data_IF_059441275719
#
_entry.id   IF_059441275719
#
_cell.length_a   1.000
_cell.length_b   1.000
_cell.length_c   1.000
_cell.angle_alpha   90.00
_cell.angle_beta   90.00
_cell.angle_gamma   90.00
#
_symmetry.space_group_name_H-M   'P 1'
#
loop_
_entity.id
_entity.type
_entity.pdbx_description
1 polymer ?
#
# COMPACT_ATOMS: atom_id res chain seq x y z
N UNK A 1 -41.04 1.51 35.17
CA UNK A 1 -39.56 1.57 35.19
C UNK A 1 -39.36 0.36 33.74
N UNK A 2 -40.04 -0.17 32.93
CA UNK A 2 -39.70 -0.78 31.96
C UNK A 2 -39.69 -0.36 30.67
N UNK A 3 -40.20 0.84 30.53
CA UNK A 3 -39.78 1.70 29.16
C UNK A 3 -38.67 2.63 29.22
N UNK A 4 -37.90 2.98 29.82
CA UNK A 4 -36.41 3.77 29.78
C UNK A 4 -35.41 2.93 28.87
N UNK A 5 -35.53 1.41 28.87
CA UNK A 5 -34.25 0.54 28.34
C UNK A 5 -34.23 0.42 26.64
N UNK A 6 -35.96 0.13 26.56
CA UNK A 6 -35.73 0.01 24.63
C UNK A 6 -35.52 1.90 24.11
N UNK A 7 -35.77 2.83 24.38
CA UNK A 7 -35.27 4.07 23.80
C UNK A 7 -33.94 3.94 23.92
N UNK A 8 -32.91 3.59 24.62
CA UNK A 8 -31.39 3.71 24.98
C UNK A 8 -30.60 2.48 23.91
N UNK A 9 -31.20 1.15 23.59
CA UNK A 9 -30.94 0.80 22.63
C UNK A 9 -31.32 1.25 21.33
N UNK A 10 -32.40 1.58 21.21
CA UNK A 10 -32.40 2.28 19.65
C UNK A 10 -31.53 3.49 19.03
N UNK A 11 -31.43 4.29 20.32
CA UNK A 11 -30.09 5.48 19.73
C UNK A 11 -28.98 4.74 19.76
N UNK A 12 -28.68 4.14 20.74
CA UNK A 12 -27.05 3.31 20.19
C UNK A 12 -26.74 3.02 18.99
N UNK A 13 -27.68 2.34 18.46
CA UNK A 13 -28.04 2.03 17.02
C UNK A 13 -27.84 2.84 16.05
N UNK A 14 -28.71 3.75 16.38
CA UNK A 14 -28.33 4.57 15.34
C UNK A 14 -26.81 5.47 15.60
N UNK A 15 -26.64 5.88 16.42
CA UNK A 15 -25.35 6.12 16.60
C UNK A 15 -24.17 5.00 15.98
N UNK A 16 -24.15 3.73 16.00
CA UNK A 16 -23.37 3.01 15.50
C UNK A 16 -23.50 3.21 14.17
N UNK A 17 -24.82 3.32 13.65
CA UNK A 17 -25.15 3.35 12.03
C UNK A 17 -24.74 4.64 11.42
N UNK A 18 -24.79 5.88 12.22
CA UNK A 18 -24.42 6.71 11.94
C UNK A 18 -22.64 7.30 12.12
N UNK A 19 -21.81 6.55 12.54
CA UNK A 19 -20.52 6.10 13.27
C UNK A 19 -20.32 5.64 11.80
N UNK A 20 -20.72 4.74 11.29
CA UNK A 20 -20.21 3.83 10.07
C UNK A 20 -20.45 4.35 8.73
N UNK A 21 -21.80 5.38 8.42
CA UNK A 21 -21.81 6.26 7.63
C UNK A 21 -20.64 7.26 7.63
N UNK A 22 -20.80 8.29 9.00
CA UNK A 22 -19.41 9.38 8.76
C UNK A 22 -18.04 9.12 8.49
N UNK A 23 -17.74 7.37 8.90
CA UNK A 23 -16.38 6.69 8.63
C UNK A 23 -16.42 6.67 7.16
N UNK A 24 -17.38 5.86 6.34
CA UNK A 24 -17.35 5.90 4.71
C UNK A 24 -17.50 7.54 4.12
N UNK A 25 -17.97 8.27 5.02
CA UNK A 25 -18.09 9.54 3.85
C UNK A 25 -16.89 10.48 4.21
N UNK A 26 -15.87 9.94 5.44
CA UNK A 26 -14.75 10.54 5.48
C UNK A 26 -13.47 10.20 4.25
N UNK A 27 -13.82 9.01 4.20
CA UNK A 27 -13.25 8.07 3.31
C UNK A 27 -13.03 8.55 2.11
N UNK A 28 -14.03 9.28 1.37
CA UNK A 28 -14.24 9.75 0.11
C UNK A 28 -14.15 11.17 -0.12
N UNK A 29 -13.72 12.16 1.21
CA UNK A 29 -13.05 13.00 1.02
C UNK A 29 -11.35 12.95 1.12
N UNK A 30 -10.94 12.39 1.66
CA UNK A 30 -9.36 12.27 2.01
C UNK A 30 -8.62 11.92 0.86
N UNK A 31 -9.16 10.92 0.00
CA UNK A 31 -8.90 10.02 -1.41
C UNK A 31 -8.34 11.31 -2.10
N UNK A 32 -8.30 12.56 -2.02
CA UNK A 32 -8.09 13.78 -2.95
C UNK A 32 -7.42 14.83 -2.58
N UNK A 33 -6.95 14.10 -1.40
CA UNK A 33 -5.79 15.76 -0.89
C UNK A 33 -4.49 15.21 -0.38
N UNK A 34 -4.46 13.76 -0.14
CA UNK A 34 -2.68 13.42 0.10
C UNK A 34 -2.15 13.22 -1.82
N UNK A 35 -1.55 14.19 -2.12
CA UNK A 35 -0.64 14.19 -3.17
C UNK A 35 0.47 13.54 -2.95
N UNK A 36 1.05 12.17 -3.58
CA UNK A 36 1.85 11.44 -3.11
C UNK A 36 3.54 12.77 -3.13
N UNK A 37 3.77 12.44 -2.51
CA UNK A 37 5.15 13.43 -1.94
C UNK A 37 6.27 11.85 -2.41
N UNK A 38 7.05 12.56 -3.90
CA UNK A 38 7.38 11.55 -4.67
C UNK A 38 8.25 10.67 -3.72
N UNK A 39 8.02 9.60 -3.96
CA UNK A 39 8.88 7.90 -3.96
C UNK A 39 9.22 7.60 -5.50
N UNK A 40 10.83 8.44 -5.26
CA UNK A 40 11.08 7.82 -6.88
C UNK A 40 11.50 6.27 -6.25
N UNK A 41 10.80 5.74 -6.95
CA UNK A 41 10.66 4.20 -7.02
C UNK A 41 12.26 4.18 -7.91
N UNK A 42 13.46 4.17 -7.58
CA UNK A 42 14.79 3.62 -8.24
C UNK A 42 14.24 2.28 -9.21
N UNK A 43 13.26 2.30 -10.51
CA UNK A 43 12.78 1.03 -11.12
C UNK A 43 14.33 -0.12 -11.29
N UNK A 44 13.92 -0.88 -10.61
CA UNK A 44 14.80 -2.14 -11.19
C UNK A 44 14.92 -2.39 -12.58
N UNK A 45 15.16 -2.03 -13.31
CA UNK A 45 15.05 -2.42 -14.75
C UNK A 45 15.87 -3.31 -14.54
N UNK A 46 15.60 -4.86 -15.17
CA UNK A 46 15.96 -5.96 -15.11
C UNK A 46 16.32 -6.15 -16.71
N UNK A 47 16.93 -5.02 -17.64
CA UNK A 47 16.81 -4.97 -18.83
C UNK A 47 18.87 -6.11 -19.11
N UNK A 48 18.44 -7.36 -19.21
CA UNK A 48 18.96 -8.24 -19.58
C UNK A 48 18.53 -9.01 -21.53
N UNK A 49 18.93 -7.66 -22.15
CA UNK A 49 18.93 -8.08 -23.45
C UNK A 49 19.56 -7.32 -24.82
N UNK A 50 21.10 -7.60 -24.31
CA UNK A 50 21.77 -7.42 -25.94
C UNK A 50 22.91 -6.97 -26.03
N UNK A 51 24.06 -7.97 -26.15
CA UNK A 51 25.51 -7.40 -26.11
C UNK A 51 25.49 -7.47 -28.18
N UNK A 52 26.26 -6.36 -28.37
CA UNK A 52 26.63 -6.17 -29.26
C UNK A 52 27.01 -4.76 -29.75
N UNK A 53 28.43 -4.33 -30.05
CA UNK A 53 28.90 -3.43 -31.17
C UNK A 53 29.20 -2.34 -30.24
N UNK A 54 30.33 -1.29 -30.61
CA UNK A 54 31.37 -1.35 -31.57
C UNK A 54 32.14 -0.34 -30.94
N UNK A 55 33.11 0.06 -30.36
CA UNK A 55 33.85 1.08 -29.96
C UNK A 55 34.53 1.82 -30.87
N UNK A 56 34.17 2.86 -30.74
CA UNK A 56 34.37 4.15 -31.23
C UNK A 56 34.08 5.44 -30.49
N UNK A 57 35.08 5.76 -29.53
CA UNK A 57 34.24 6.75 -28.72
C UNK A 57 34.36 8.54 -29.29
N UNK A 58 33.02 8.96 -29.38
CA UNK A 58 32.67 10.26 -29.85
C UNK A 58 33.59 11.00 -29.01
N UNK A 59 34.15 12.42 -29.19
CA UNK A 59 34.84 13.68 -28.67
C UNK A 59 34.05 14.40 -27.54
N UNK A 60 34.68 14.90 -26.52
CA UNK A 60 34.03 16.01 -25.65
C UNK A 60 33.25 16.79 -26.43
N UNK A 61 31.65 16.70 -26.25
CA UNK A 61 31.06 17.44 -26.12
C UNK A 61 30.97 19.01 -25.28
N UNK A 62 31.36 20.22 -25.77
CA UNK A 62 31.17 21.38 -24.99
C UNK A 62 30.02 21.59 -24.50
N UNK A 63 30.06 22.94 -23.66
CA UNK A 63 28.73 22.71 -22.91
C UNK A 63 27.80 23.60 -23.90
N UNK A 64 27.37 23.38 -24.80
CA UNK A 64 26.40 23.95 -25.51
C UNK A 64 24.81 24.47 -25.15
N UNK A 65 24.30 25.57 -25.36
CA UNK A 65 23.12 25.36 -24.84
C UNK A 65 22.13 24.92 -25.86
N UNK A 66 21.49 23.50 -25.92
CA UNK A 66 20.69 23.11 -26.50
C UNK A 66 19.10 23.47 -25.76
N UNK A 67 18.60 24.61 -26.38
CA UNK A 67 17.04 24.49 -26.22
C UNK A 67 16.07 23.25 -26.74
N UNK A 68 16.12 22.35 -25.28
CA UNK A 68 15.24 21.11 -25.28
C UNK A 68 14.14 21.11 -25.90
N UNK A 69 13.52 21.42 -27.34
CA UNK A 69 12.25 20.99 -27.85
C UNK A 69 12.39 19.92 -28.09
N UNK A 70 12.10 18.94 -26.56
CA UNK A 70 11.50 17.78 -26.57
C UNK A 70 10.37 17.50 -26.68
N UNK A 71 9.65 16.67 -27.13
CA UNK A 71 8.27 16.08 -27.50
C UNK A 71 7.74 16.28 -26.37
N UNK A 72 6.46 16.99 -25.78
CA UNK A 72 6.24 16.91 -25.09
C UNK A 72 5.64 15.31 -24.88
N UNK A 73 5.86 15.12 -23.51
CA UNK A 73 5.52 13.42 -23.23
C UNK A 73 3.56 13.53 -22.86
N UNK A 74 2.94 13.37 -23.96
CA UNK A 74 1.61 13.70 -24.08
C UNK A 74 1.20 12.00 -23.67
N UNK A 75 1.78 11.57 -23.08
CA UNK A 75 1.09 10.02 -22.66
C UNK A 75 0.75 10.25 -20.55
N UNK A 76 -0.71 10.12 -20.78
CA UNK A 76 -0.56 9.73 -18.98
C UNK A 76 0.18 8.77 -18.24
N UNK A 77 0.86 9.91 -17.44
CA UNK A 77 1.72 8.82 -16.43
C UNK A 77 0.87 7.87 -15.69
N UNK A 78 0.72 6.76 -15.65
CA UNK A 78 -0.20 5.56 -14.93
C UNK A 78 -0.06 6.12 -13.88
N UNK A 79 -1.19 6.38 -13.09
CA UNK A 79 -1.20 6.78 -11.57
C UNK A 79 -1.11 5.53 -10.85
N UNK A 80 -0.20 4.95 -9.66
CA UNK A 80 -0.28 3.84 -9.32
C UNK A 80 -1.50 2.95 -8.28
N UNK A 81 -1.55 2.35 -8.75
CA UNK A 81 -3.18 1.59 -7.63
C UNK A 81 -2.65 1.58 -6.09
N UNK A 82 -4.27 1.15 -5.84
CA UNK A 82 -3.58 1.03 -3.86
C UNK A 82 -2.53 -0.25 -3.85
N UNK A 83 -2.70 -0.76 -4.63
CA UNK A 83 -1.99 -2.17 -4.54
C UNK A 83 -0.33 -2.16 -4.70
N UNK A 84 -0.26 -1.17 -5.64
CA UNK A 84 1.20 -0.55 -5.82
C UNK A 84 1.72 0.38 -4.61
N UNK A 85 0.56 1.21 -3.76
CA UNK A 85 0.86 1.94 -3.03
C UNK A 85 0.88 1.24 -1.57
N UNK A 86 0.15 -0.32 -1.48
CA UNK A 86 0.81 -0.51 0.06
C UNK A 86 1.78 -1.29 -0.15
N UNK A 87 2.12 -2.04 -1.48
CA UNK A 87 3.82 -2.67 -1.49
C UNK A 87 4.51 -1.50 -1.42
N UNK A 88 4.66 -0.42 -2.15
CA UNK A 88 5.75 0.93 -1.91
C UNK A 88 5.94 1.07 -0.57
N UNK A 89 4.82 1.22 0.77
CA UNK A 89 5.17 1.34 1.83
C UNK A 89 5.66 0.27 2.26
N UNK A 90 4.90 -0.77 2.17
CA UNK A 90 5.71 -1.70 2.90
C UNK A 90 7.00 -2.12 2.84
N UNK A 91 7.73 -1.64 1.38
CA UNK A 91 9.71 -1.71 1.66
C UNK A 91 9.77 -0.78 1.75
N UNK A 92 8.75 0.43 2.05
CA UNK A 92 9.65 1.86 2.87
C UNK A 92 10.23 1.19 4.53
N UNK A 93 9.35 -0.10 4.74
CA UNK A 93 9.54 -0.13 6.04
C UNK A 93 11.04 -1.20 6.37
N UNK A 94 11.35 -1.67 5.19
CA UNK A 94 12.51 -2.51 4.91
C UNK A 94 13.98 -1.84 6.33
N UNK A 95 14.19 -3.22 6.75
CA UNK A 95 15.52 -3.13 7.86
C UNK A 95 14.77 -2.67 9.25
N UNK A 96 13.56 -2.22 9.56
CA UNK A 96 12.64 -2.18 11.02
C UNK A 96 12.90 -3.83 11.69
N UNK A 97 13.69 -3.68 12.90
CA UNK A 97 13.98 -5.09 13.54
C UNK A 97 12.20 -5.68 13.55
N UNK A 98 12.30 -7.19 14.27
CA UNK A 98 11.29 -8.43 14.26
C UNK A 98 11.17 -7.90 15.77
N UNK A 99 9.88 -6.99 16.36
CA UNK A 99 9.50 -7.38 17.65
C UNK A 99 8.39 -8.02 18.34
N UNK A 100 8.10 -8.99 19.14
CA UNK A 100 6.84 -10.11 19.30
C UNK A 100 5.81 -8.83 19.55
N UNK A 101 4.79 -9.27 19.06
CA UNK A 101 3.92 -7.78 19.48
C UNK A 101 3.97 -6.52 19.01
N UNK A 102 4.86 -6.29 17.88
CA UNK A 102 5.51 -5.09 17.50
C UNK A 102 4.50 -4.51 16.30
N UNK A 103 3.46 -3.11 16.45
CA UNK A 103 3.16 -2.54 15.49
C UNK A 103 3.28 -1.84 14.92
N UNK A 104 4.77 -1.04 15.46
CA UNK A 104 5.42 0.53 15.09
C UNK A 104 6.67 0.43 14.51
N UNK A 105 6.87 1.24 14.22
CA UNK A 105 8.19 1.39 13.47
C UNK A 105 9.71 1.18 14.40
N UNK A 106 9.13 1.17 15.63
CA UNK A 106 10.30 0.79 16.41
C UNK A 106 10.57 -1.07 16.44
N UNK A 107 9.65 -1.79 15.82
CA UNK A 107 9.12 -3.09 15.69
C UNK A 107 8.05 -3.55 15.71
N UNK A 108 8.18 -4.83 14.38
CA UNK A 108 6.89 -5.06 13.62
C UNK A 108 7.10 -7.03 14.17
N UNK A 109 6.00 -7.50 14.65
CA UNK A 109 5.86 -9.16 14.25
C UNK A 109 5.09 -9.04 12.69
N UNK A 110 4.99 -10.34 12.06
CA UNK A 110 4.70 -10.63 10.79
C UNK A 110 3.04 -9.78 10.45
N UNK A 111 2.23 -10.01 11.51
CA UNK A 111 0.74 -9.78 11.54
C UNK A 111 0.82 -8.24 11.83
N UNK A 112 1.25 -7.58 13.15
CA UNK A 112 2.00 -6.54 12.66
C UNK A 112 2.51 -5.44 11.71
N UNK A 113 3.07 -5.87 11.10
CA UNK A 113 3.42 -5.06 9.61
C UNK A 113 2.55 -5.04 8.85
N UNK A 114 1.67 -6.45 8.76
CA UNK A 114 0.41 -5.85 8.01
C UNK A 114 -0.62 -5.13 8.59
N UNK A 115 -0.77 -5.15 9.71
CA UNK A 115 -2.04 -4.32 10.12
C UNK A 115 -1.45 -2.54 10.33
N UNK A 116 -0.24 -2.83 10.41
CA UNK A 116 0.65 -1.28 10.08
C UNK A 116 0.19 -0.37 8.56
N UNK A 117 0.56 -1.37 7.73
CA UNK A 117 0.72 -1.12 6.35
C UNK A 117 -1.01 -0.93 6.25
N UNK A 118 -1.64 -1.87 6.39
CA UNK A 118 -3.40 -1.78 6.08
C UNK A 118 -3.87 -1.15 6.74
N UNK A 119 -3.90 -0.66 8.02
CA UNK A 119 -4.03 0.57 8.74
C UNK A 119 -4.25 1.96 7.97
N UNK A 120 -2.66 2.20 7.75
CA UNK A 120 -2.59 3.38 6.89
C UNK A 120 -3.67 4.02 5.64
N UNK A 121 -4.07 2.87 5.06
CA UNK A 121 -4.89 2.99 3.66
C UNK A 121 -6.22 2.51 4.12
N UNK A 122 -6.64 2.62 5.58
CA UNK A 122 -8.15 3.04 6.19
C UNK A 122 -8.52 1.32 5.85
N UNK A 123 -7.88 0.24 6.01
CA UNK A 123 -8.16 -1.04 5.68
C UNK A 123 -8.10 -1.67 7.14
N UNK A 124 -8.86 -2.28 7.83
CA UNK A 124 -8.95 -2.87 9.11
C UNK A 124 -8.80 -4.34 8.92
N UNK A 125 -7.72 -4.81 9.73
CA UNK A 125 -6.97 -6.00 9.59
C UNK A 125 -6.46 -6.29 11.10
N UNK A 126 -6.77 -7.93 11.52
CA UNK A 126 -6.45 -8.18 12.85
C UNK A 126 -5.15 -8.33 13.39
N UNK A 127 -4.31 -7.64 14.05
CA UNK A 127 -3.37 -8.20 14.83
C UNK A 127 -2.67 -9.59 15.34
N UNK A 128 -3.06 -10.76 14.51
CA UNK A 128 -3.02 -12.06 14.24
C UNK A 128 -3.10 -12.75 13.15
N UNK A 129 -2.07 -13.61 13.12
CA UNK A 129 -1.85 -14.37 11.37
C UNK A 129 -2.72 -15.68 11.29
N UNK A 130 -3.43 -16.16 12.71
CA UNK A 130 -4.62 -17.10 12.51
C UNK A 130 -6.00 -16.40 11.95
N UNK A 131 -5.66 -14.76 12.25
CA UNK A 131 -7.16 -14.09 12.19
C UNK A 131 -6.84 -13.66 10.97
N UNK A 132 -5.86 -13.15 10.10
CA UNK A 132 -5.72 -13.12 8.83
C UNK A 132 -5.93 -13.84 7.80
N UNK A 133 -5.98 -14.88 8.46
CA UNK A 133 -6.17 -16.20 7.31
C UNK A 133 -7.45 -16.43 6.96
N UNK A 134 -8.37 -15.75 7.73
CA UNK A 134 -9.95 -15.99 8.31
C UNK A 134 -10.74 -14.57 7.27
N UNK A 135 -9.77 -13.94 6.74
CA UNK A 135 -9.88 -12.48 6.19
C UNK A 135 -9.84 -12.75 4.65
N UNK A 136 -11.19 -11.59 4.30
CA UNK A 136 -11.14 -11.54 2.90
C UNK A 136 -11.46 -13.18 2.12
N UNK A 137 -11.07 -12.89 0.59
CA UNK A 137 -11.02 -13.93 -0.66
C UNK A 137 -10.07 -14.68 -0.17
N UNK A 138 -10.57 -16.16 -0.42
CA UNK A 138 -9.20 -17.36 -0.83
C UNK A 138 -9.01 -16.82 -2.27
N UNK A 139 -7.52 -16.30 -2.33
CA UNK A 139 -6.80 -16.70 -3.84
C UNK A 139 -6.08 -18.40 -4.17
N UNK A 140 -6.44 -18.72 -5.38
CA UNK A 140 -5.77 -19.69 -5.87
C UNK A 140 -4.12 -19.20 -5.91
N UNK A 141 -3.56 -20.19 -5.94
CA UNK A 141 -1.63 -19.89 -5.68
C UNK A 141 -1.46 -19.91 -7.43
N UNK A 142 -2.44 -19.64 -8.32
CA UNK A 142 -2.16 -19.69 -9.49
C UNK A 142 -2.55 -17.96 -10.19
N UNK A 143 -3.29 -17.61 -9.32
CA UNK A 143 -3.80 -16.35 -9.57
C UNK A 143 -3.69 -15.14 -8.71
N UNK A 144 -2.90 -15.25 -7.61
CA UNK A 144 -2.16 -14.48 -6.89
C UNK A 144 -1.56 -12.86 -7.58
N UNK A 145 -1.83 -12.09 -7.15
CA UNK A 145 -1.34 -10.76 -7.72
C UNK A 145 -0.75 -9.83 -6.42
N UNK A 146 -0.24 -8.93 -7.05
CA UNK A 146 0.72 -8.24 -6.53
C UNK A 146 -0.79 -7.46 -5.10
N UNK A 147 -0.38 -7.58 -3.50
CA UNK A 147 -1.55 -7.00 -2.62
C UNK A 147 -1.71 -7.73 -2.11
N UNK A 148 -1.60 -9.36 -2.44
CA UNK A 148 -2.60 -10.41 -1.84
C UNK A 148 -1.36 -10.34 -0.65
N UNK A 149 -1.97 -10.80 0.22
CA UNK A 149 -1.44 -11.41 1.67
C UNK A 149 -1.33 -13.30 1.03
N UNK A 150 0.10 -14.12 1.43
CA UNK A 150 0.46 -15.23 1.57
C UNK A 150 0.70 -15.87 3.27
N UNK A 151 0.17 -16.43 3.54
CA UNK A 151 -0.52 -16.97 5.05
C UNK A 151 0.26 -18.61 5.07
N UNK A 152 1.21 -18.43 5.91
CA UNK A 152 1.85 -19.35 6.24
C UNK A 152 1.29 -20.46 7.17
N UNK A 153 0.63 -21.53 7.26
CA UNK A 153 0.42 -22.31 8.79
C UNK A 153 1.46 -23.71 8.86
N UNK A 154 2.31 -23.13 9.80
CA UNK A 154 3.36 -23.89 9.86
C UNK A 154 2.97 -25.47 10.08
N UNK A 155 3.74 -26.25 9.94
CA UNK A 155 3.52 -27.56 10.57
C UNK A 155 4.25 -27.73 11.59
N UNK A 156 3.39 -27.31 12.57
CA UNK A 156 3.56 -28.84 14.05
C UNK A 156 4.45 -29.98 13.81
#
# INVERSE_FOLDING_TARGET
MKLAWIMFGSVMSLLAIFAVWQNKNIRDENISSNSPQQYTANIFSDDRENSGLDSTGPEPIEPGNASLNAPAYTGTIPQPTLNDSIVAYGLSLMGTPYIAAGITRSGFDCSGFIHHIFSKYGIDVPHSSALLAEKGDAVNLNQVKKGDLLIFTGTT
#
